data_IF_197882029687
#
_entry.id   IF_197882029687
#
_cell.length_a   1.000
_cell.length_b   1.000
_cell.length_c   1.000
_cell.angle_alpha   90.00
_cell.angle_beta   90.00
_cell.angle_gamma   90.00
#
_symmetry.space_group_name_H-M   'P 1'
#
loop_
_entity.id
_entity.type
_entity.pdbx_description
1 polymer ?
#
# COMPACT_ATOMS: atom_id res chain seq x y z
N UNK A 1 -11.79 -4.30 -4.88
CA UNK A 1 -11.34 -3.06 -4.87
C UNK A 1 -9.82 -3.68 -5.54
N UNK A 2 -9.35 -3.17 -6.79
CA UNK A 2 -8.05 -3.95 -6.87
C UNK A 2 -7.01 -2.79 -7.12
N UNK A 3 -5.82 -2.81 -7.25
CA UNK A 3 -4.91 -2.19 -7.38
C UNK A 3 -3.59 -2.68 -8.03
N UNK A 4 -3.22 -2.29 -9.02
CA UNK A 4 -1.79 -2.49 -9.92
C UNK A 4 -0.50 -1.90 -9.69
N UNK A 5 0.18 -2.79 -9.20
CA UNK A 5 1.41 -2.60 -8.97
C UNK A 5 2.32 -2.98 -10.25
N UNK A 6 3.25 -1.84 -10.70
CA UNK A 6 3.72 -1.89 -11.44
C UNK A 6 5.31 -2.34 -11.28
N UNK A 7 5.65 -2.26 -10.58
CA UNK A 7 6.92 -2.93 -10.03
C UNK A 7 7.02 -3.59 -8.77
N UNK A 8 8.38 -4.09 -8.70
CA UNK A 8 8.52 -4.77 -7.31
C UNK A 8 8.85 -3.87 -6.22
N UNK A 9 8.31 -4.05 -5.09
CA UNK A 9 8.19 -3.38 -3.78
C UNK A 9 8.58 -3.88 -2.79
N UNK A 10 8.70 -3.01 -1.68
CA UNK A 10 8.61 -3.26 -0.43
C UNK A 10 7.93 -2.60 0.35
N UNK A 11 7.17 -3.22 1.75
CA UNK A 11 6.19 -2.37 2.66
C UNK A 11 7.08 -2.49 4.28
N UNK A 12 8.43 -2.55 4.43
CA UNK A 12 8.55 -1.93 5.64
C UNK A 12 9.79 -3.93 5.21
N UNK A 13 9.55 -5.09 5.89
CA UNK A 13 10.30 -5.91 5.12
C UNK A 13 9.64 -6.77 4.33
N UNK A 14 8.30 -6.94 3.73
CA UNK A 14 7.40 -7.47 3.00
C UNK A 14 7.42 -7.00 1.78
N UNK A 15 8.05 -8.00 1.13
CA UNK A 15 8.28 -8.16 -0.80
C UNK A 15 6.67 -7.91 -1.07
N UNK A 16 6.26 -7.39 -2.11
CA UNK A 16 5.70 -7.22 -2.90
C UNK A 16 5.87 -7.01 -4.45
N UNK A 17 5.37 -8.59 -5.15
CA UNK A 17 6.14 -8.23 -6.44
C UNK A 17 5.01 -7.29 -7.60
N UNK A 18 5.39 -7.10 -8.69
CA UNK A 18 4.18 -6.60 -9.46
C UNK A 18 3.03 -7.63 -9.59
N UNK A 19 2.23 -6.52 -10.10
CA UNK A 19 0.80 -7.71 -10.35
C UNK A 19 -0.51 -6.90 -9.77
N UNK A 20 -1.75 -7.22 -10.09
CA UNK A 20 -2.57 -7.01 -9.99
C UNK A 20 -3.61 -7.34 -8.50
N UNK A 21 -3.65 -6.56 -7.65
CA UNK A 21 -3.99 -7.14 -6.24
C UNK A 21 -5.43 -6.71 -5.72
N UNK A 22 -6.67 -7.96 -5.05
CA UNK A 22 -7.15 -7.53 -4.51
C UNK A 22 -7.11 -6.83 -3.04
N UNK A 23 -7.22 -5.86 -2.40
CA UNK A 23 -7.13 -4.76 -1.59
C UNK A 23 -7.81 -4.81 -0.20
N UNK A 24 -7.78 -5.65 1.02
CA UNK A 24 -8.74 -5.78 2.27
C UNK A 24 -8.06 -5.62 3.76
N UNK A 25 -8.57 -4.70 4.27
CA UNK A 25 -7.79 -4.83 5.74
C UNK A 25 -8.39 -5.25 6.89
N UNK A 26 -7.44 -5.53 7.31
CA UNK A 26 -7.25 -6.25 8.73
C UNK A 26 -7.05 -5.21 9.91
N UNK A 27 -7.68 -4.16 10.10
CA UNK A 27 -8.13 -3.03 11.20
C UNK A 27 -7.29 -3.36 12.27
N UNK A 28 -7.67 -4.35 13.27
CA UNK A 28 -7.59 -5.17 14.52
C UNK A 28 -5.86 -4.93 14.30
N UNK A 29 -5.20 -5.77 13.19
CA UNK A 29 -3.76 -6.20 13.45
C UNK A 29 -2.91 -4.89 12.59
N UNK A 30 -3.49 -3.64 12.10
CA UNK A 30 -3.03 -2.45 11.46
C UNK A 30 -2.41 -3.35 10.20
N UNK A 31 -2.91 -3.82 9.25
CA UNK A 31 -2.46 -4.43 8.08
C UNK A 31 -3.53 -4.30 7.02
N UNK A 32 -2.94 -3.99 5.63
CA UNK A 32 -3.58 -4.36 4.37
C UNK A 32 -2.85 -5.77 4.15
N UNK A 33 -4.02 -6.23 3.31
CA UNK A 33 -4.11 -7.57 2.55
C UNK A 33 -4.28 -7.56 1.64
N UNK A 34 -3.03 -7.57 0.80
CA UNK A 34 -2.81 -7.52 -0.89
C UNK A 34 -2.73 -9.15 -1.15
N UNK A 35 -4.47 -9.56 -2.15
CA UNK A 35 -4.44 -11.15 -2.23
C UNK A 35 -4.65 -11.00 -3.79
N UNK A 36 -3.10 -11.34 -4.33
CA UNK A 36 -3.08 -11.44 -6.25
C UNK A 36 -2.21 -12.62 -6.40
N UNK A 37 -2.09 -13.50 -7.18
CA UNK A 37 -0.62 -14.33 -8.33
C UNK A 37 -1.14 -15.77 -7.39
N UNK A 38 -1.73 -15.89 -6.70
CA UNK A 38 -2.19 -16.95 -5.65
C UNK A 38 -1.12 -16.83 -4.19
N UNK A 39 -0.80 -15.49 -4.32
CA UNK A 39 -0.63 -15.69 -2.50
C UNK A 39 -1.13 -14.20 -1.98
N UNK A 40 -0.69 -14.36 -0.59
CA UNK A 40 -1.70 -12.97 0.07
C UNK A 40 -0.26 -12.02 0.50
N UNK A 41 0.13 -11.19 0.44
CA UNK A 41 0.85 -10.18 1.20
C UNK A 41 1.13 -9.12 2.25
N UNK A 42 0.44 -9.75 3.39
CA UNK A 42 0.19 -8.88 4.27
C UNK A 42 1.07 -7.80 4.48
N UNK A 43 0.87 -6.41 4.46
CA UNK A 43 1.36 -4.96 4.47
C UNK A 43 1.34 -4.35 5.56
N UNK A 44 2.16 -3.50 6.61
CA UNK A 44 1.66 -2.99 7.46
C UNK A 44 1.06 -1.33 7.18
N UNK A 45 0.16 -1.35 7.92
CA UNK A 45 -1.00 0.02 7.72
C UNK A 45 -0.84 1.25 9.00
N UNK A 46 -0.81 2.00 8.71
CA UNK A 46 -0.65 3.24 9.75
C UNK A 46 -2.57 3.96 9.50
N UNK A 47 -3.36 3.84 10.64
CA UNK A 47 -4.40 4.70 10.69
C UNK A 47 -4.33 5.91 10.39
N UNK A 48 -4.91 6.87 8.99
CA UNK A 48 -4.47 7.92 9.35
C UNK A 48 -5.79 9.02 9.80
N UNK A 49 -6.06 10.28 10.40
CA UNK A 49 -6.90 11.08 11.06
C UNK A 49 -7.88 11.36 9.70
N UNK A 50 -9.10 10.57 9.65
CA UNK A 50 -9.66 11.18 8.24
C UNK A 50 -10.05 12.43 8.42
N UNK A 51 -10.41 13.37 7.60
CA UNK A 51 -10.51 14.86 7.11
C UNK A 51 -12.51 14.98 7.08
N UNK A 52 -12.80 13.63 6.98
CA UNK A 52 -14.36 13.64 6.89
C UNK A 52 -14.87 12.09 6.77
N UNK A 53 -16.41 11.96 7.03
CA UNK A 53 -16.80 10.69 7.03
C UNK A 53 -16.85 9.84 5.49
N UNK A 54 -16.25 9.26 5.21
CA UNK A 54 -16.50 8.71 3.78
C UNK A 54 -17.70 7.54 4.01
N UNK A 55 -18.84 7.51 3.42
CA UNK A 55 -19.56 6.88 3.04
C UNK A 55 -19.71 5.57 2.59
N UNK A 56 -18.50 5.32 1.69
CA UNK A 56 -18.60 4.33 0.61
C UNK A 56 -16.79 3.68 1.33
N UNK A 57 -16.88 2.15 0.99
CA UNK A 57 -14.60 1.95 0.89
C UNK A 57 -14.79 2.33 -0.22
N UNK A 58 -13.27 3.02 -0.51
CA UNK A 58 -12.51 3.06 -1.36
C UNK A 58 -11.04 2.43 -1.45
N UNK A 59 -10.31 2.08 -2.33
CA UNK A 59 -8.62 2.16 -2.30
C UNK A 59 -8.11 2.88 -3.66
N UNK A 60 -6.95 3.31 -3.28
CA UNK A 60 -6.53 4.35 -4.29
C UNK A 60 -4.86 3.94 -4.06
N UNK A 61 -3.74 3.84 -5.41
CA UNK A 61 -3.22 4.10 -5.46
C UNK A 61 -2.49 5.40 -5.65
N UNK A 62 -2.13 6.12 -4.38
CA UNK A 62 -1.29 7.31 -4.55
C UNK A 62 0.43 7.35 -4.94
N UNK A 63 0.55 8.01 -5.91
CA UNK A 63 2.20 8.28 -6.19
C UNK A 63 2.83 9.31 -4.83
N UNK A 64 3.76 9.02 -4.04
CA UNK A 64 4.45 9.63 -2.85
C UNK A 64 5.41 10.34 -3.60
N UNK A 65 5.97 10.35 -5.11
CA UNK A 65 7.07 10.85 -5.14
C UNK A 65 8.47 10.04 -5.38
N UNK A 66 9.38 9.85 -6.38
CA UNK A 66 10.35 9.38 -6.45
C UNK A 66 10.04 7.84 -6.79
N UNK A 67 10.43 7.11 -6.01
CA UNK A 67 10.30 5.44 -5.79
C UNK A 67 9.07 5.18 -4.91
N UNK A 68 8.41 5.94 -4.74
CA UNK A 68 7.44 5.58 -3.13
C UNK A 68 5.80 5.78 -3.99
N UNK A 69 4.70 4.69 -3.59
CA UNK A 69 3.74 5.28 -3.22
C UNK A 69 2.46 4.93 -2.43
N UNK A 70 1.85 4.79 -2.12
CA UNK A 70 0.49 4.20 -1.38
C UNK A 70 -0.36 3.71 -1.55
N UNK A 71 -1.19 3.07 -0.93
CA UNK A 71 -2.19 2.02 -1.15
C UNK A 71 -3.17 2.86 0.34
N UNK A 72 -4.03 3.79 -0.20
CA UNK A 72 -4.56 4.27 0.63
C UNK A 72 -6.25 3.67 0.77
N UNK A 73 -6.66 2.95 1.56
CA UNK A 73 -7.90 2.24 1.68
C UNK A 73 -8.47 3.03 2.91
N UNK A 74 -9.99 3.80 2.54
CA UNK A 74 -10.89 4.47 2.68
C UNK A 74 -12.09 3.97 3.47
N UNK A 75 -12.56 4.10 4.35
CA UNK A 75 -13.88 3.09 5.16
C UNK A 75 -14.52 3.62 5.57
N UNK A 76 -15.91 3.28 5.89
CA UNK A 76 -17.15 4.33 6.73
C UNK A 76 -16.64 4.06 8.15
N UNK A 77 -16.31 2.59 8.59
CA UNK A 77 -16.23 2.09 10.04
C UNK A 77 -15.03 2.34 10.55
N UNK A 78 -13.80 2.11 9.64
CA UNK A 78 -12.81 2.23 10.28
C UNK A 78 -11.48 3.50 9.82
N UNK A 79 -12.07 3.82 8.91
CA UNK A 79 -11.56 5.44 8.65
C UNK A 79 -10.66 5.15 7.52
N UNK A 80 -9.58 5.78 7.36
CA UNK A 80 -8.46 5.71 6.41
C UNK A 80 -7.27 5.35 6.59
N UNK A 81 -6.37 4.34 6.09
CA UNK A 81 -5.75 3.50 6.36
C UNK A 81 -4.55 4.00 5.35
N UNK A 82 -2.79 3.88 5.38
CA UNK A 82 -2.13 3.78 4.45
C UNK A 82 -1.01 2.96 4.50
N UNK A 83 -0.64 2.46 3.72
CA UNK A 83 -0.03 1.25 3.74
C UNK A 83 1.28 2.42 2.63
N UNK A 84 2.68 1.97 2.97
CA UNK A 84 3.34 2.82 1.36
C UNK A 84 4.10 1.71 0.94
N UNK A 85 4.60 1.81 -0.04
CA UNK A 85 5.89 0.61 -1.06
C UNK A 85 6.75 1.43 -1.18
N UNK A 86 7.57 0.67 -1.36
CA UNK A 86 9.07 1.69 -2.16
C UNK A 86 9.48 0.86 -3.32
N UNK A 87 9.50 1.27 -4.45
CA UNK A 87 10.29 0.85 -5.33
C UNK A 87 11.28 0.01 -5.23
N UNK A 88 12.02 -1.21 -5.68
CA UNK A 88 13.56 -1.58 -5.07
C UNK A 88 13.72 -1.67 -6.91
N UNK A 89 15.09 -0.41 -6.21
CA UNK A 89 16.27 0.13 -7.38
C UNK A 89 16.06 1.48 -7.41
N UNK A 90 14.74 2.10 -6.55
CA UNK A 90 15.09 3.69 -6.58
C UNK A 90 16.12 4.39 -6.02
N UNK A 91 16.41 3.97 -5.43
CA UNK A 91 18.23 4.69 -4.75
C UNK A 91 19.28 4.18 -5.12
N UNK A 92 19.94 4.53 -5.81
CA UNK A 92 20.89 4.19 -5.99
C UNK A 92 21.76 5.57 -7.36
N UNK A 93 22.27 6.50 -6.65
CA UNK A 93 22.55 7.64 -6.69
C UNK A 93 23.52 8.43 -5.56
N UNK A 94 24.34 8.09 -4.98
CA UNK A 94 25.12 8.92 -4.30
C UNK A 94 26.28 7.79 -4.04
N UNK A 95 27.39 7.54 -4.22
CA UNK A 95 28.76 8.56 -4.55
C UNK A 95 29.85 7.90 -4.69
N UNK A 96 30.67 7.45 -5.73
CA UNK A 96 31.79 6.84 -6.09
C UNK A 96 33.27 8.10 -6.46
N UNK A 97 33.61 8.43 -5.65
CA UNK A 97 35.27 8.63 -5.83
C UNK A 97 35.82 8.52 -4.71
#
# INVERSE_FOLDING_TARGET
MKVTINKNSTCGKVEVPSGEYMVALAADTGQLALVGGGKTHKIPAVRRRATGKTRTTSVALIPGGGSTYSIVMSTPKQGEWVAMLEVAGGGKKEEKK
#
